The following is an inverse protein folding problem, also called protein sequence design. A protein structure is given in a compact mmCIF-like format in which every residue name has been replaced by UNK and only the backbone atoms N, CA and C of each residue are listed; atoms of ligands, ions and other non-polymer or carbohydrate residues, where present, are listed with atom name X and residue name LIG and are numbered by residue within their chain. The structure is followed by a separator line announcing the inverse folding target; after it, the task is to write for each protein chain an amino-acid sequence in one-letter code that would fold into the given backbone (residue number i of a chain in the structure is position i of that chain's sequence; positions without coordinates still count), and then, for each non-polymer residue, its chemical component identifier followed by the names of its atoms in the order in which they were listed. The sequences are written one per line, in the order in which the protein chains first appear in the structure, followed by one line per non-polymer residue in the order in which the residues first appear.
data_IF_621290213676
#
_entry.id   IF_621290213676
#
_cell.length_a   1.000
_cell.length_b   1.000
_cell.length_c   1.000
_cell.angle_alpha   90.00
_cell.angle_beta   90.00
_cell.angle_gamma   90.00
#
_symmetry.space_group_name_H-M   'P 1'
#
loop_
_entity.id
_entity.type
_entity.pdbx_description
1 polymer ?
#
# COMPACT_ATOMS: atom_id res chain seq x y z
N UNK A 1 -19.19 -17.77 12.70
CA UNK A 1 -18.24 -17.40 11.96
C UNK A 1 -17.05 -18.21 11.97
N UNK A 2 -16.78 -19.16 10.81
CA UNK A 2 -15.85 -19.82 11.79
C UNK A 2 -14.60 -19.18 11.16
N UNK A 3 -13.38 -18.88 12.12
CA UNK A 3 -11.81 -18.43 11.85
C UNK A 3 -11.42 -19.51 11.93
N UNK A 4 -10.92 -18.94 10.36
CA UNK A 4 -9.57 -19.66 10.04
C UNK A 4 -8.93 -18.94 9.41
N UNK A 5 -7.98 -18.02 10.16
CA UNK A 5 -6.93 -17.11 9.34
C UNK A 5 -5.56 -17.95 9.79
N UNK A 6 -4.92 -18.62 8.54
CA UNK A 6 -3.99 -19.27 9.21
C UNK A 6 -2.85 -18.25 9.16
N UNK A 7 -1.70 -18.38 10.07
CA UNK A 7 -0.56 -17.47 10.26
C UNK A 7 0.82 -17.82 9.56
N UNK A 8 1.69 -16.64 9.17
CA UNK A 8 2.79 -17.02 8.56
C UNK A 8 3.60 -16.34 9.85
N UNK A 9 4.66 -17.24 10.53
CA UNK A 9 6.11 -17.02 10.54
C UNK A 9 6.85 -16.14 9.76
N UNK A 10 7.07 -15.38 10.08
CA UNK A 10 8.45 -14.41 8.91
C UNK A 10 9.05 -13.92 10.08
N UNK A 11 9.71 -14.14 10.76
CA UNK A 11 10.91 -13.09 11.71
C UNK A 11 12.11 -13.95 11.00
N UNK A 12 12.14 -12.75 10.34
CA UNK A 12 13.44 -11.76 9.19
C UNK A 12 14.36 -11.64 10.00
N UNK A 13 15.52 -12.62 10.66
CA UNK A 13 16.68 -12.56 10.97
C UNK A 13 17.22 -11.67 10.52
N UNK A 14 17.61 -10.82 10.92
CA UNK A 14 18.50 -9.01 10.20
C UNK A 14 20.09 -10.06 10.55
N UNK A 15 20.82 -10.50 9.73
CA UNK A 15 22.30 -10.57 9.70
C UNK A 15 23.15 -9.54 9.76
N UNK A 16 23.60 -8.37 11.02
CA UNK A 16 24.50 -7.46 10.39
C UNK A 16 25.84 -7.79 10.19
N UNK A 17 25.62 -7.63 8.79
CA UNK A 17 27.51 -6.99 8.65
C UNK A 17 27.72 -6.20 8.97
N UNK A 18 28.80 -5.66 9.50
CA UNK A 18 29.74 -4.53 10.02
C UNK A 18 30.82 -4.40 8.58
N UNK A 19 30.30 -3.22 8.60
CA UNK A 19 31.78 -2.56 7.61
C UNK A 19 31.79 -1.50 8.62
N UNK A 20 33.47 -1.38 8.93
CA UNK A 20 34.44 -0.56 9.28
C UNK A 20 34.76 -0.27 7.78
N UNK A 21 34.79 1.95 7.71
CA UNK A 21 34.96 2.63 6.84
C UNK A 21 36.01 3.46 7.52
N UNK A 22 37.34 3.43 7.34
CA UNK A 22 38.63 4.22 7.79
C UNK A 22 38.06 5.48 7.32
N UNK A 23 38.71 6.60 8.72
CA UNK A 23 38.91 8.14 7.76
C UNK A 23 40.17 8.47 6.59
N UNK A 24 40.04 8.86 6.15
CA UNK A 24 40.97 9.83 5.21
C UNK A 24 40.84 11.26 5.44
N UNK A 25 41.47 12.13 5.77
CA UNK A 25 41.61 13.73 5.36
C UNK A 25 42.02 13.96 4.41
N UNK A 26 41.59 15.02 3.58
CA UNK A 26 42.78 15.32 2.49
C UNK A 26 41.85 17.47 2.26
N UNK A 27 42.45 18.27 2.89
CA UNK A 27 42.65 19.51 2.93
C UNK A 27 42.50 19.84 1.18
N UNK A 28 41.91 20.85 0.65
CA UNK A 28 42.02 21.54 -0.07
C UNK A 28 41.44 22.68 -0.90
N UNK A 29 42.02 23.99 -0.23
CA UNK A 29 41.31 25.47 -0.32
C UNK A 29 41.17 25.32 -2.25
N UNK A 30 40.04 26.49 -2.90
CA UNK A 30 39.92 27.11 -3.88
C UNK A 30 38.86 27.69 -3.77
N UNK A 31 38.84 28.67 -3.87
CA UNK A 31 37.93 30.30 -3.78
C UNK A 31 37.67 30.35 -5.27
N UNK A 32 36.32 30.25 -5.79
CA UNK A 32 35.91 30.76 -7.01
C UNK A 32 34.62 31.15 -7.00
N UNK A 33 34.56 32.46 -7.33
CA UNK A 33 33.31 33.89 -7.02
C UNK A 33 33.12 32.94 -8.79
N UNK A 34 31.62 32.40 -8.45
CA UNK A 34 31.00 32.21 -9.87
C UNK A 34 29.63 33.51 -9.53
N UNK A 35 29.46 34.17 -10.54
CA UNK A 35 28.45 34.94 -10.20
C UNK A 35 26.79 34.48 -10.17
N UNK A 36 26.50 35.03 -8.97
CA UNK A 36 24.73 34.27 -9.20
C UNK A 36 24.34 34.95 -10.51
N UNK A 37 23.26 34.05 -11.27
CA UNK A 37 22.41 34.85 -12.19
C UNK A 37 21.41 34.26 -11.37
N UNK A 38 20.29 34.98 -10.99
CA UNK A 38 19.06 34.59 -10.34
C UNK A 38 18.32 34.23 -11.22
N UNK A 39 18.45 32.74 -11.83
CA UNK A 39 17.42 31.88 -12.76
C UNK A 39 16.22 31.84 -11.85
N UNK A 40 15.04 32.68 -12.06
CA UNK A 40 13.85 32.36 -11.56
C UNK A 40 13.11 31.17 -11.16
N UNK A 41 13.00 30.51 -10.17
CA UNK A 41 12.78 29.27 -10.27
C UNK A 41 11.23 29.27 -10.62
N UNK A 42 11.14 28.68 -11.46
CA UNK A 42 9.67 27.96 -12.34
C UNK A 42 9.53 27.17 -11.76
N UNK A 43 8.04 27.33 -10.82
CA UNK A 43 7.02 26.26 -10.04
C UNK A 43 7.12 25.20 -10.86
N UNK A 44 7.65 24.21 -10.34
CA UNK A 44 8.00 23.05 -11.16
C UNK A 44 6.42 22.49 -11.29
N UNK A 45 6.17 22.37 -12.90
CA UNK A 45 4.84 21.61 -13.32
C UNK A 45 4.41 20.19 -12.23
N UNK A 46 3.20 20.60 -11.78
CA UNK A 46 2.79 19.12 -11.05
C UNK A 46 2.85 17.97 -11.46
N UNK A 47 3.17 17.10 -10.99
CA UNK A 47 3.77 15.66 -12.02
C UNK A 47 1.97 15.51 -12.16
N UNK A 48 2.07 14.81 -13.65
CA UNK A 48 1.09 13.98 -13.91
C UNK A 48 0.51 13.01 -13.24
N UNK A 49 -0.76 12.62 -12.43
CA UNK A 49 -1.52 11.71 -12.00
C UNK A 49 -1.31 10.71 -13.18
N UNK A 50 -1.21 9.46 -13.40
CA UNK A 50 -1.30 8.84 -14.39
C UNK A 50 -2.49 7.36 -13.79
N UNK A 51 -3.34 6.75 -13.52
CA UNK A 51 -4.05 5.68 -13.18
C UNK A 51 -3.56 4.36 -13.89
N UNK A 52 -3.63 3.22 -13.83
CA UNK A 52 -3.33 2.37 -14.54
C UNK A 52 -4.14 2.10 -15.53
N UNK A 53 -3.93 1.39 -16.60
CA UNK A 53 -4.60 1.16 -17.78
C UNK A 53 -5.41 -0.17 -16.95
N UNK A 54 -6.80 0.24 -17.78
CA UNK A 54 -7.94 -0.97 -17.73
C UNK A 54 -7.41 -2.18 -17.76
N UNK A 55 -8.06 -3.22 -17.34
CA UNK A 55 -7.36 -4.56 -17.64
C UNK A 55 -5.93 -5.29 -17.96
N UNK A 56 -5.20 -3.81 -17.45
CA UNK A 56 -3.55 -4.67 -17.65
C UNK A 56 -3.37 -5.74 -16.96
N UNK A 57 -3.14 -6.92 -17.27
CA UNK A 57 -2.19 -8.26 -16.30
C UNK A 57 -1.91 -7.43 -15.55
N UNK A 58 -1.44 -7.98 -14.27
CA UNK A 58 -1.76 -7.87 -12.93
C UNK A 58 -0.80 -8.96 -11.95
N UNK A 59 0.29 -8.82 -11.56
CA UNK A 59 0.73 -9.70 -10.16
C UNK A 59 1.32 -8.99 -8.79
N UNK A 60 0.92 -9.40 -7.63
CA UNK A 60 1.03 -9.41 -6.80
C UNK A 60 2.05 -9.64 -5.88
N UNK A 61 3.44 -8.83 -5.44
CA UNK A 61 4.46 -9.49 -4.99
C UNK A 61 4.71 -9.09 -3.84
N UNK A 62 4.03 -8.63 -2.60
CA UNK A 62 3.96 -8.03 -1.76
C UNK A 62 5.09 -9.13 -0.68
N UNK A 63 5.39 -10.48 -0.67
CA UNK A 63 6.15 -11.21 -0.42
C UNK A 63 7.57 -11.60 -0.92
N UNK A 64 8.01 -10.43 -1.66
CA UNK A 64 9.07 -10.00 -2.16
C UNK A 64 9.37 -9.66 -3.60
N UNK A 65 10.18 -8.62 -4.10
CA UNK A 65 10.14 -8.57 -5.52
C UNK A 65 10.95 -10.12 -6.75
N UNK A 66 10.43 -10.27 -7.64
CA UNK A 66 10.56 -11.03 -8.75
C UNK A 66 10.62 -10.87 -10.11
N UNK A 67 11.39 -11.16 -11.10
CA UNK A 67 10.84 -10.67 -12.38
C UNK A 67 9.89 -10.95 -12.95
N UNK A 68 8.39 -9.55 -13.39
CA UNK A 68 6.95 -9.92 -13.59
C UNK A 68 7.27 -11.00 -14.50
N UNK A 69 6.32 -12.16 -14.64
CA UNK A 69 5.68 -12.64 -15.50
C UNK A 69 5.54 -12.12 -17.15
N UNK A 70 5.73 -12.74 -18.38
CA UNK A 70 5.17 -12.31 -19.35
C UNK A 70 4.21 -11.97 -19.57
N UNK A 71 4.04 -10.93 -20.10
CA UNK A 71 2.83 -9.93 -20.19
C UNK A 71 2.27 -9.41 -19.26
N UNK A 72 2.18 -9.31 -18.15
CA UNK A 72 2.05 -8.21 -16.81
C UNK A 72 2.92 -6.96 -17.21
N UNK A 73 1.70 -6.58 -17.29
CA UNK A 73 2.01 -4.51 -17.18
C UNK A 73 2.08 -4.27 -16.12
N UNK A 74 1.35 -4.47 -15.24
CA UNK A 74 1.62 -3.80 -13.57
C UNK A 74 1.66 -4.90 -12.36
N UNK A 75 2.39 -4.23 -11.48
CA UNK A 75 2.92 -5.00 -10.25
C UNK A 75 2.49 -4.06 -9.08
N UNK A 76 2.05 -4.79 -8.02
CA UNK A 76 2.08 -4.50 -6.54
C UNK A 76 3.11 -4.77 -5.84
N UNK A 77 3.88 -4.19 -4.84
CA UNK A 77 5.48 -4.18 -3.87
C UNK A 77 4.85 -3.56 -3.20
N UNK A 78 5.94 -3.93 -2.13
CA UNK A 78 6.00 -3.61 -0.83
C UNK A 78 6.81 -2.24 -0.78
N UNK A 79 6.84 -1.06 0.12
CA UNK A 79 7.20 0.33 -0.55
C UNK A 79 8.90 0.12 -0.10
N UNK A 80 9.49 -1.17 0.39
CA UNK A 80 10.58 -1.26 0.50
C UNK A 80 11.50 -1.53 -0.53
N UNK A 81 10.21 -1.98 -1.60
CA UNK A 81 11.27 -3.09 -2.42
C UNK A 81 11.36 -1.94 -3.92
N UNK A 82 11.89 -2.26 -4.72
CA UNK A 82 12.61 -1.44 -5.57
C UNK A 82 11.19 -1.84 -6.96
N UNK A 83 10.62 -0.79 -7.82
CA UNK A 83 10.47 -0.85 -8.95
C UNK A 83 10.45 -2.06 -9.65
N UNK A 84 9.67 -2.59 -10.62
CA UNK A 84 9.62 -2.95 -11.89
C UNK A 84 9.85 -2.47 -13.07
N UNK A 85 10.94 -2.63 -14.04
CA UNK A 85 11.61 -1.30 -15.10
C UNK A 85 10.49 -1.90 -16.01
N UNK A 86 9.71 -0.54 -16.66
CA UNK A 86 9.21 -0.83 -18.20
C UNK A 86 7.48 -1.61 -17.54
N UNK A 87 6.93 -1.01 -16.28
CA UNK A 87 5.44 -1.87 -15.52
C UNK A 87 5.34 -1.14 -15.09
N UNK A 88 4.01 -0.92 -14.55
CA UNK A 88 3.35 0.17 -13.75
C UNK A 88 3.23 -0.30 -12.32
N UNK A 89 3.70 0.36 -11.54
CA UNK A 89 3.96 0.11 -10.21
C UNK A 89 3.20 0.56 -9.33
N UNK A 90 2.11 -0.42 -8.68
CA UNK A 90 2.14 0.29 -7.07
C UNK A 90 2.71 -0.19 -6.28
N UNK A 91 2.77 1.12 -5.41
CA UNK A 91 3.42 0.58 -4.07
C UNK A 91 2.58 0.75 -2.74
N UNK A 92 2.98 -0.51 -2.28
CA UNK A 92 2.08 -1.27 -0.78
C UNK A 92 2.55 -0.23 -0.07
N UNK A 93 1.73 0.00 0.70
CA UNK A 93 1.74 0.90 2.40
C UNK A 93 0.94 0.73 3.23
N UNK A 94 1.17 -0.11 4.24
CA UNK A 94 0.28 -0.37 5.37
C UNK A 94 0.01 0.84 5.85
N UNK A 95 -1.12 1.56 6.12
CA UNK A 95 -1.50 3.03 6.12
C UNK A 95 -2.10 2.76 7.58
N UNK A 96 -3.17 1.85 7.90
CA UNK A 96 -3.84 2.07 9.02
C UNK A 96 -3.56 0.98 9.63
N UNK A 97 -2.51 0.19 10.14
CA UNK A 97 -2.08 -0.66 10.53
C UNK A 97 -0.30 -0.69 11.28
N UNK A 98 -0.20 -1.12 12.13
CA UNK A 98 1.01 -1.17 12.12
C UNK A 98 1.69 -1.99 11.59
N UNK A 99 3.36 -1.76 10.84
CA UNK A 99 3.69 -3.45 10.52
C UNK A 99 4.41 -4.40 12.31
N UNK A 100 4.48 -5.62 11.76
CA UNK A 100 4.91 -6.35 13.09
C UNK A 100 5.85 -6.15 13.74
N UNK A 101 6.85 -5.58 12.79
CA UNK A 101 8.66 -5.70 13.22
C UNK A 101 8.83 -3.98 13.58
N UNK A 102 7.51 -2.93 13.90
CA UNK A 102 7.28 -1.60 14.10
C UNK A 102 6.68 -1.32 14.83
N UNK A 103 6.08 -2.37 16.02
CA UNK A 103 5.00 -1.48 16.88
C UNK A 103 5.91 -1.07 17.99
N UNK A 104 7.43 -1.45 18.69
CA UNK A 104 8.07 -0.84 19.43
C UNK A 104 8.64 0.54 19.02
N UNK A 105 8.88 0.99 18.17
CA UNK A 105 8.91 2.72 17.68
C UNK A 105 7.07 3.13 17.67
N UNK A 106 6.55 2.73 17.59
CA UNK A 106 4.97 3.46 17.67
C UNK A 106 4.86 3.93 18.89
N UNK A 107 5.06 2.76 19.86
CA UNK A 107 4.83 2.91 21.16
C UNK A 107 5.96 4.10 21.74
N UNK A 108 7.30 4.25 21.47
CA UNK A 108 8.15 4.82 21.95
C UNK A 108 7.91 6.30 21.64
N UNK A 109 7.46 6.53 20.22
CA UNK A 109 7.68 7.70 19.45
C UNK A 109 6.24 8.40 18.73
N UNK A 110 5.55 7.44 19.02
CA UNK A 110 3.91 7.59 18.73
C UNK A 110 3.15 7.49 19.20
N UNK A 111 2.64 7.14 20.50
CA UNK A 111 2.14 6.16 21.28
C UNK A 111 0.69 6.51 21.61
N UNK A 112 0.56 7.82 21.27
CA UNK A 112 -1.12 8.42 20.67
C UNK A 112 -1.57 8.12 19.86
N UNK A 113 -1.16 7.79 18.68
CA UNK A 113 -1.22 7.44 17.58
C UNK A 113 -1.69 5.66 17.05
N UNK A 114 -1.48 5.17 18.23
CA UNK A 114 -2.21 3.59 18.45
C UNK A 114 -3.38 3.75 18.86
N UNK A 115 -4.17 3.12 18.23
CA UNK A 115 -5.59 2.54 18.81
C UNK A 115 -5.46 2.09 20.49
N UNK A 116 -6.24 2.61 21.13
CA UNK A 116 -5.88 1.60 22.41
C UNK A 116 -7.69 1.36 22.76
N UNK A 117 -7.70 0.37 23.68
CA UNK A 117 -8.58 -0.05 24.21
C UNK A 117 -9.19 0.51 25.96
N UNK A 118 -10.20 0.04 26.14
CA UNK A 118 -10.30 1.08 27.70
C UNK A 118 -9.55 0.61 28.96
N UNK A 119 -9.04 -0.46 28.63
CA UNK A 119 -7.83 -0.45 29.49
C UNK A 119 -6.39 -0.22 28.91
N UNK A 120 -6.34 0.44 28.45
CA UNK A 120 -5.05 0.97 27.71
C UNK A 120 -4.03 0.10 26.96
N UNK A 121 -4.80 -0.74 26.14
CA UNK A 121 -3.87 -1.56 25.70
C UNK A 121 -4.20 -1.57 23.77
N UNK A 122 -2.88 -1.79 23.38
CA UNK A 122 -2.94 -1.40 21.74
C UNK A 122 -4.38 -2.96 21.48
N UNK A 123 -5.21 -1.94 20.30
CA UNK A 123 -5.98 -2.70 19.54
C UNK A 123 -5.54 -3.51 18.53
N UNK A 124 -5.12 -4.91 18.43
CA UNK A 124 -4.39 -5.59 17.56
C UNK A 124 -5.12 -5.97 16.61
N UNK A 125 -4.80 -6.45 15.83
CA UNK A 125 -5.75 -7.17 14.39
C UNK A 125 -5.07 -8.61 14.73
N UNK A 126 -5.46 -9.91 15.16
CA UNK A 126 -5.46 -11.66 15.78
C UNK A 126 -4.89 -11.76 14.81
N UNK A 127 -5.25 -12.04 13.46
CA UNK A 127 -4.81 -12.48 12.17
C UNK A 127 -3.07 -12.05 12.04
N UNK A 128 -2.80 -10.79 11.90
CA UNK A 128 -1.37 -10.59 11.47
C UNK A 128 -0.66 -9.79 12.74
N UNK A 129 -0.93 -9.86 14.27
CA UNK A 129 -0.32 -9.10 15.37
C UNK A 129 0.42 -7.55 14.95
N UNK A 130 -0.97 -7.06 14.41
CA UNK A 130 -0.26 -5.52 13.88
C UNK A 130 -1.53 -4.28 14.62
N UNK A 131 -1.18 -3.94 15.51
CA UNK A 131 -1.72 -3.09 16.16
C UNK A 131 -2.69 -1.73 14.93
N UNK A 132 -3.69 -1.63 15.40
CA UNK A 132 -4.24 -0.44 14.89
C UNK A 132 -3.65 1.08 14.68
N UNK A 133 -3.86 1.87 13.83
CA UNK A 133 -3.75 3.30 14.07
C UNK A 133 -4.75 3.83 14.42
N UNK A 134 -5.00 5.22 15.49
CA UNK A 134 -5.91 6.00 15.57
C UNK A 134 -6.20 6.84 15.09
N UNK A 135 -7.04 6.46 13.92
CA UNK A 135 -7.73 7.81 12.97
C UNK A 135 -9.42 8.72 13.93
N UNK A 136 -9.59 8.52 14.92
CA UNK A 136 -10.48 8.89 15.48
C UNK A 136 -10.94 10.58 15.49
N UNK A 137 -9.71 11.24 15.65
CA UNK A 137 -9.73 12.42 15.82
C UNK A 137 -8.40 13.22 14.83
N UNK A 138 -9.44 14.23 14.26
CA UNK A 138 -7.89 15.30 12.97
C UNK A 138 -7.30 15.22 13.38
N UNK A 139 -6.46 15.43 14.81
CA UNK A 139 -5.33 15.91 15.21
C UNK A 139 -4.50 14.80 14.98
N UNK A 140 -5.35 13.49 14.88
CA UNK A 140 -4.45 11.79 15.11
C UNK A 140 -4.20 11.97 13.15
N UNK A 141 -4.81 12.14 12.79
CA UNK A 141 -5.09 11.92 11.27
C UNK A 141 -3.66 13.01 10.46
N UNK A 142 -3.67 14.21 10.65
CA UNK A 142 -3.19 14.84 10.15
C UNK A 142 -1.64 14.47 10.47
N UNK A 143 -1.14 14.24 12.09
CA UNK A 143 -0.17 13.31 12.43
C UNK A 143 0.32 12.22 11.82
N UNK A 144 -0.30 11.11 11.48
CA UNK A 144 -0.60 10.08 10.74
C UNK A 144 -0.10 10.31 9.46
N UNK A 145 -0.96 11.50 8.45
CA UNK A 145 -0.27 11.77 7.40
C UNK A 145 0.79 12.23 7.01
N UNK A 146 1.45 12.88 8.32
CA UNK A 146 2.59 13.75 8.30
C UNK A 146 3.36 12.28 7.86
N UNK A 147 3.35 11.26 9.29
CA UNK A 147 4.29 9.66 9.25
C UNK A 147 4.02 9.09 7.35
N UNK A 148 2.98 8.51 6.83
CA UNK A 148 2.32 7.61 6.25
C UNK A 148 2.89 8.88 4.84
N UNK A 149 2.32 9.91 4.60
CA UNK A 149 2.85 10.84 3.48
C UNK A 149 4.09 10.67 3.08
N UNK A 150 5.06 10.72 4.04
CA UNK A 150 6.65 10.42 4.31
C UNK A 150 6.98 9.58 3.62
N UNK A 151 5.87 8.34 3.86
CA UNK A 151 6.28 6.83 3.16
C UNK A 151 5.55 6.88 1.71
N UNK A 152 5.02 7.74 1.34
CA UNK A 152 4.07 7.68 -0.17
C UNK A 152 5.14 8.91 -0.69
N UNK A 153 5.62 9.62 -0.61
CA UNK A 153 6.83 10.23 -0.93
C UNK A 153 8.25 9.58 -1.38
N UNK A 154 8.72 8.63 -0.58
CA UNK A 154 9.62 7.33 -0.62
C UNK A 154 8.73 6.58 -2.14
N UNK A 155 7.84 6.33 -1.75
CA UNK A 155 7.43 5.52 -2.99
C UNK A 155 7.57 6.41 -4.51
N UNK A 156 6.90 7.95 -4.45
CA UNK A 156 7.42 8.54 -5.51
C UNK A 156 8.75 9.04 -6.17
N UNK A 157 9.81 8.79 -5.34
CA UNK A 157 11.36 8.91 -5.27
C UNK A 157 11.92 7.93 -5.63
N UNK A 158 11.18 7.19 -5.12
CA UNK A 158 11.82 5.37 -5.51
C UNK A 158 10.83 5.12 -7.26
N UNK A 159 10.52 5.31 -7.95
CA UNK A 159 9.82 5.74 -9.30
C UNK A 159 8.66 4.53 -9.23
N UNK A 160 7.78 4.85 -8.24
CA UNK A 160 6.44 3.78 -8.15
C UNK A 160 5.09 4.79 -9.18
N UNK A 161 4.30 4.51 -9.75
CA UNK A 161 2.74 4.88 -10.11
C UNK A 161 2.13 5.47 -9.93
N UNK A 162 1.86 4.31 -8.72
CA UNK A 162 0.49 4.51 -7.78
C UNK A 162 1.23 3.85 -6.26
N UNK A 163 0.04 4.30 -5.74
CA UNK A 163 0.29 3.72 -4.13
C UNK A 163 -0.90 2.95 -3.41
N UNK A 164 -1.17 2.27 -2.77
CA UNK A 164 -2.21 0.93 -1.93
C UNK A 164 -1.78 1.13 -0.64
N UNK A 165 -2.54 2.23 0.19
CA UNK A 165 -2.98 1.92 1.32
C UNK A 165 -3.94 0.89 2.00
N UNK A 166 -3.07 0.12 2.59
CA UNK A 166 -3.69 -1.04 2.95
C UNK A 166 -4.23 -1.01 4.38
N UNK A 167 -5.24 -1.66 5.03
CA UNK A 167 -6.16 -1.26 6.18
C UNK A 167 -7.16 -0.47 5.97
N UNK A 168 -7.37 -0.15 5.08
CA UNK A 168 -8.75 0.48 4.89
C UNK A 168 -9.99 0.54 5.73
N UNK A 169 -10.05 -0.97 6.28
CA UNK A 169 -10.75 -1.50 6.41
C UNK A 169 -10.77 -1.55 8.09
N UNK A 170 -9.97 -1.14 8.60
CA UNK A 170 -9.18 -1.33 10.07
C UNK A 170 -10.84 -0.96 11.18
N UNK A 171 -11.45 0.20 10.72
CA UNK A 171 -12.49 0.19 11.33
C UNK A 171 -13.25 -1.34 11.84
N UNK A 172 -13.43 -1.65 11.01
CA UNK A 172 -14.60 -3.25 11.17
C UNK A 172 -14.07 -3.83 12.16
N UNK A 173 -12.44 -3.86 12.63
CA UNK A 173 -11.65 -4.59 13.53
C UNK A 173 -10.92 -3.91 14.96
N UNK A 174 -11.85 -2.80 15.22
CA UNK A 174 -11.44 -1.63 16.08
C UNK A 174 -12.21 -1.72 17.15
N UNK A 175 -13.23 -2.88 17.62
CA UNK A 175 -14.08 -2.87 18.58
C UNK A 175 -15.30 -2.06 18.21
N UNK A 176 -15.53 -1.06 17.75
CA UNK A 176 -16.41 0.11 17.48
C UNK A 176 -16.00 1.56 17.97
N UNK A 177 -14.53 1.57 18.16
CA UNK A 177 -13.94 2.89 18.86
C UNK A 177 -13.32 3.21 17.50
N UNK A 178 -13.52 2.87 16.16
CA UNK A 178 -13.42 3.50 14.82
C UNK A 178 -14.59 3.38 13.67
N UNK A 179 -15.09 4.41 12.92
CA UNK A 179 -15.85 4.23 12.07
C UNK A 179 -15.44 4.75 10.47
N UNK A 180 -16.56 4.32 9.66
CA UNK A 180 -15.43 4.15 8.16
C UNK A 180 -15.59 5.52 7.66
N UNK A 181 -15.69 6.66 8.85
CA UNK A 181 -16.16 7.76 8.45
C UNK A 181 -14.50 8.67 8.81
N UNK A 182 -14.20 7.55 10.06
CA UNK A 182 -13.13 8.11 10.73
C UNK A 182 -11.12 7.81 9.62
N UNK A 183 -11.98 6.90 8.94
CA UNK A 183 -10.34 6.03 8.07
C UNK A 183 -11.09 6.54 6.78
N UNK A 184 -12.42 7.08 5.98
CA UNK A 184 -12.27 7.63 4.72
C UNK A 184 -12.05 9.02 5.00
N UNK A 185 -12.07 9.75 5.89
CA UNK A 185 -11.64 10.88 6.07
C UNK A 185 -9.74 11.25 6.17
N UNK A 186 -9.28 10.06 6.84
CA UNK A 186 -7.79 9.88 7.07
C UNK A 186 -6.94 9.22 4.94
N UNK A 187 -8.07 8.53 4.59
CA UNK A 187 -7.83 8.09 3.21
C UNK A 187 -7.79 9.27 2.49
N UNK A 188 -8.22 10.42 2.43
CA UNK A 188 -8.92 11.43 1.93
C UNK A 188 -7.30 12.11 1.97
N UNK A 189 -6.40 12.12 3.24
CA UNK A 189 -5.59 12.77 3.13
C UNK A 189 -4.30 12.31 2.83
N UNK A 190 -4.05 11.29 2.45
CA UNK A 190 -3.32 10.00 2.14
C UNK A 190 -3.66 10.69 0.58
N UNK A 191 -4.90 10.70 0.07
CA UNK A 191 -5.29 10.55 -1.41
C UNK A 191 -4.36 11.95 -1.79
N UNK A 192 -4.71 12.99 -1.08
CA UNK A 192 -4.51 14.62 -1.34
C UNK A 192 -2.71 14.46 -1.73
N UNK A 193 -2.30 13.77 -1.00
CA UNK A 193 -0.73 13.96 -0.60
C UNK A 193 0.05 12.87 -1.65
N UNK A 194 -0.36 11.60 -2.04
CA UNK A 194 -0.43 11.10 -3.48
C UNK A 194 -0.77 11.97 -4.89
N UNK A 195 -1.53 12.26 -4.99
CA UNK A 195 -1.38 13.08 -6.36
C UNK A 195 -0.93 14.56 -6.07
N UNK A 196 -0.78 15.19 -4.89
CA UNK A 196 0.78 16.48 -5.06
C UNK A 196 1.67 15.51 -5.01
N UNK A 197 2.26 14.08 -4.88
CA UNK A 197 3.17 13.82 -5.69
C UNK A 197 3.40 12.80 -6.78
N UNK A 198 2.21 13.40 -7.27
CA UNK A 198 2.40 12.52 -8.82
C UNK A 198 1.85 11.04 -8.77
N UNK A 199 1.08 11.05 -7.64
CA UNK A 199 1.00 9.22 -7.82
C UNK A 199 -0.51 8.93 -7.87
N UNK A 200 -1.39 8.15 -8.30
CA UNK A 200 -2.67 7.48 -8.21
C UNK A 200 -2.71 6.82 -6.88
N UNK A 201 -3.64 6.79 -6.40
CA UNK A 201 -4.03 6.56 -4.93
C UNK A 201 -5.10 4.94 -5.21
N UNK A 202 -5.04 3.53 -4.89
CA UNK A 202 -5.96 2.37 -5.12
C UNK A 202 -6.82 2.71 -3.88
N UNK A 203 -7.96 2.16 -3.50
CA UNK A 203 -9.37 1.82 -2.73
C UNK A 203 -8.74 0.35 -2.68
N UNK A 204 -7.96 0.14 -0.95
CA UNK A 204 -8.05 -0.75 -0.82
C UNK A 204 -9.01 -1.66 -0.14
N UNK A 205 -9.96 -3.11 -1.00
CA UNK A 205 -11.15 -2.95 -0.42
C UNK A 205 -12.34 -2.61 0.36
N UNK A 206 -13.18 -2.62 1.03
CA UNK A 206 -13.60 -1.78 2.01
C UNK A 206 -15.00 -1.42 1.14
N UNK A 207 -15.86 -2.13 0.89
CA UNK A 207 -17.08 -1.53 -0.11
C UNK A 207 -17.97 -0.60 0.24
N UNK A 208 -18.17 -0.53 1.39
CA UNK A 208 -18.79 0.61 2.18
C UNK A 208 -18.41 2.27 1.79
N UNK A 209 -17.18 1.95 1.54
CA UNK A 209 -16.93 3.09 0.57
C UNK A 209 -16.99 3.70 -0.75
N UNK A 210 -17.06 2.90 -1.17
CA UNK A 210 -17.20 2.82 -2.90
C UNK A 210 -17.89 4.38 -3.03
N UNK A 211 -19.14 4.29 -2.39
CA UNK A 211 -19.96 5.67 -2.96
C UNK A 211 -18.95 7.03 -2.96
N UNK A 212 -18.24 6.86 -1.75
CA UNK A 212 -17.19 7.77 -1.37
C UNK A 212 -15.82 7.78 -2.10
N UNK A 213 -15.77 6.94 -2.52
CA UNK A 213 -14.65 7.10 -3.89
C UNK A 213 -13.93 8.40 -4.06
N UNK A 214 -14.74 8.87 -4.73
CA UNK A 214 -14.64 10.23 -5.56
C UNK A 214 -14.43 11.06 -4.42
N UNK A 215 -15.02 11.17 -3.31
CA UNK A 215 -14.96 12.32 -2.30
C UNK A 215 -13.07 12.27 -1.84
N UNK A 216 -13.53 10.93 -1.28
CA UNK A 216 -11.65 10.73 -0.58
C UNK A 216 -10.73 10.99 -2.04
N UNK A 217 -10.86 10.47 -3.27
CA UNK A 217 -10.06 10.81 -4.29
C UNK A 217 -9.50 9.50 -4.69
N UNK A 218 -10.18 8.23 -4.26
CA UNK A 218 -9.31 6.93 -5.58
C UNK A 218 -9.27 7.16 -7.25
N UNK A 219 -8.06 6.82 -7.73
CA UNK A 219 -8.32 6.52 -8.82
C UNK A 219 -8.32 5.19 -9.87
N UNK A 220 -8.13 3.98 -8.61
CA UNK A 220 -8.11 2.41 -8.97
C UNK A 220 -8.60 1.72 -7.61
N UNK A 221 -8.85 0.37 -7.81
CA UNK A 221 -8.88 -0.39 -6.80
C UNK A 221 -7.89 -1.86 -6.65
N UNK A 222 -7.75 -1.59 -5.48
CA UNK A 222 -6.97 -3.51 -5.05
C UNK A 222 -7.77 -3.85 -4.31
N UNK A 223 -8.29 -4.95 -4.68
CA UNK A 223 -9.05 -5.55 -3.65
C UNK A 223 -8.98 -7.88 -3.98
N UNK A 224 -9.02 -8.06 -2.20
CA UNK A 224 -8.46 -9.36 -2.39
C UNK A 224 -10.13 -10.09 -1.82
N UNK A 225 -9.78 -11.42 -2.61
CA UNK A 225 -11.13 -12.26 -2.24
C UNK A 225 -12.84 -11.65 -2.48
N UNK A 226 -12.64 -10.94 -3.63
CA UNK A 226 -13.79 -10.04 -3.92
C UNK A 226 -14.72 -11.74 -4.68
N UNK A 227 -13.95 -12.91 -5.18
CA UNK A 227 -14.76 -13.39 -5.50
C UNK A 227 -15.32 -14.46 -4.88
N UNK A 228 -14.93 -14.27 -3.79
CA UNK A 228 -15.34 -14.99 -2.13
C UNK A 228 -16.44 -14.18 -1.70
N UNK A 229 -16.50 -13.06 -1.62
CA UNK A 229 -17.65 -12.15 -1.17
C UNK A 229 -18.38 -12.06 -1.76
N UNK A 230 -18.50 -12.35 -3.38
CA UNK A 230 -19.31 -11.43 -4.36
C UNK A 230 -19.60 -10.00 -4.35
N UNK A 231 -18.41 -9.51 -4.35
CA UNK A 231 -18.19 -7.88 -4.46
C UNK A 231 -17.49 -7.34 -5.64
N UNK A 232 -16.87 -8.34 -6.65
CA UNK A 232 -15.79 -7.71 -8.07
C UNK A 232 -16.79 -6.93 -8.71
N UNK A 233 -18.29 -7.26 -9.16
CA UNK A 233 -18.95 -6.36 -10.21
C UNK A 233 -19.38 -5.01 -9.45
N UNK A 234 -19.33 -4.65 -8.42
CA UNK A 234 -19.49 -3.43 -7.10
C UNK A 234 -18.21 -2.60 -7.73
N UNK A 235 -16.62 -3.56 -7.52
CA UNK A 235 -16.07 -2.57 -7.53
C UNK A 235 -15.13 -2.32 -9.05
N UNK A 236 -15.82 -3.23 -10.34
CA UNK A 236 -15.55 -3.04 -11.34
C UNK A 236 -16.26 -2.05 -12.20
N UNK A 237 -17.75 -1.80 -11.64
CA UNK A 237 -18.77 -0.56 -12.18
C UNK A 237 -17.91 0.82 -11.63
N UNK A 238 -17.53 0.52 -9.90
CA UNK A 238 -17.07 1.70 -10.03
C UNK A 238 -16.12 2.50 -10.46
N UNK A 239 -15.44 1.98 -10.86
CA UNK A 239 -13.03 1.96 -10.83
C UNK A 239 -13.11 2.15 -12.79
N UNK A 240 -14.07 1.93 -13.63
CA UNK A 240 -14.29 1.80 -14.84
C UNK A 240 -13.43 0.77 -15.18
N UNK A 241 -13.55 -0.88 -14.73
CA UNK A 241 -12.31 -1.69 -15.19
C UNK A 241 -11.00 -1.29 -14.32
N UNK A 242 -10.60 -0.38 -13.81
CA UNK A 242 -9.25 -0.20 -13.50
C UNK A 242 -9.35 -1.15 -11.74
N UNK A 243 -9.35 -1.94 -11.75
CA UNK A 243 -9.94 -3.07 -10.52
C UNK A 243 -8.24 -4.01 -10.64
N UNK A 244 -7.54 -4.08 -9.83
CA UNK A 244 -6.99 -5.52 -8.97
C UNK A 244 -7.20 -6.28 -8.20
N UNK A 245 -8.05 -7.39 -8.81
CA UNK A 245 -8.20 -8.73 -8.52
C UNK A 245 -7.27 -9.74 -7.56
N UNK A 246 -7.18 -9.72 -6.60
CA UNK A 246 -6.17 -10.69 -5.62
C UNK A 246 -7.16 -12.12 -5.09
N UNK A 247 -7.01 -13.62 -5.62
CA UNK A 247 -7.48 -14.42 -4.72
C UNK A 247 -6.72 -15.48 -4.57
N UNK A 248 -7.21 -15.83 -3.19
CA UNK A 248 -6.25 -16.99 -2.66
C UNK A 248 -6.33 -18.36 -2.56
N UNK A 249 -7.62 -18.43 -2.97
CA UNK A 249 -8.43 -20.16 -3.24
C UNK A 249 -8.77 -20.28 -5.03
N UNK A 250 -8.47 -21.65 -5.11
CA UNK A 250 -8.96 -21.89 -6.66
C UNK A 250 -10.75 -21.60 -7.12
N UNK A 251 -11.76 -21.93 -6.30
CA UNK A 251 -12.94 -21.57 -6.30
C UNK A 251 -13.21 -19.69 -6.54
N UNK A 252 -12.40 -19.03 -5.66
CA UNK A 252 -12.68 -17.87 -5.44
C UNK A 252 -12.27 -17.31 -6.97
N UNK A 253 -11.00 -17.28 -7.46
CA UNK A 253 -10.38 -17.30 -8.54
C UNK A 253 -11.59 -17.80 -9.36
N UNK A 254 -11.39 -18.70 -9.87
CA UNK A 254 -12.92 -19.09 -10.65
C UNK A 254 -13.90 -18.18 -10.93
N UNK A 255 -14.57 -18.08 -9.68
CA UNK A 255 -15.82 -17.26 -9.60
C UNK A 255 -15.71 -15.59 -10.10
N UNK A 256 -14.26 -15.02 -9.65
CA UNK A 256 -13.97 -13.62 -10.39
C UNK A 256 -13.98 -13.64 -11.50
N UNK A 257 -13.14 -14.73 -11.95
CA UNK A 257 -12.66 -14.58 -13.58
C UNK A 257 -14.29 -14.84 -14.31
N UNK A 258 -15.46 -15.46 -13.80
CA UNK A 258 -16.31 -15.82 -14.19
C UNK A 258 -17.42 -14.64 -14.42
N UNK A 259 -17.33 -13.60 -13.17
CA UNK A 259 -17.99 -12.28 -12.84
C UNK A 259 -17.35 -11.11 -13.96
N UNK A 260 -15.83 -11.14 -13.35
CA UNK A 260 -15.37 -10.00 -14.00
C UNK A 260 -14.07 -10.28 -14.73
N UNK A 261 -13.69 -11.35 -15.44
CA UNK A 261 -12.28 -11.60 -15.84
C UNK A 261 -12.38 -10.92 -16.88
N UNK A 262 -13.50 -10.22 -17.82
CA UNK A 262 -13.04 -9.29 -19.03
C UNK A 262 -13.45 -8.09 -18.56
N UNK A 263 -13.48 -7.29 -17.37
CA UNK A 263 -13.79 -6.42 -17.01
C UNK A 263 -12.48 -5.77 -15.85
N UNK A 264 -12.20 -6.75 -14.99
CA UNK A 264 -10.61 -6.28 -14.71
C UNK A 264 -9.42 -7.42 -14.20
N UNK A 265 -8.62 -6.86 -13.45
CA UNK A 265 -7.57 -7.84 -13.97
C UNK A 265 -7.48 -8.63 -12.46
N UNK A 266 -7.46 -10.06 -12.84
CA UNK A 266 -7.76 -10.87 -12.06
C UNK A 266 -6.26 -12.17 -11.75
N UNK A 267 -5.46 -11.89 -10.65
CA UNK A 267 -4.43 -13.16 -10.14
C UNK A 267 -4.62 -13.93 -9.04
N UNK A 268 -4.44 -15.02 -9.26
CA UNK A 268 -4.38 -16.01 -8.25
C UNK A 268 -3.24 -16.13 -7.66
N UNK A 269 -3.16 -15.62 -6.09
CA UNK A 269 -2.20 -15.97 -5.66
C UNK A 269 -2.08 -16.96 -4.52
N UNK A 270 -0.69 -17.35 -3.87
CA UNK A 270 -0.68 -17.84 -2.57
C UNK A 270 -0.84 -16.99 -1.55
N UNK A 271 -1.45 -17.60 -0.32
CA UNK A 271 -1.79 -16.47 -0.06
C UNK A 271 -0.50 -15.87 1.35
N UNK A 272 0.74 -16.76 1.41
CA UNK A 272 1.84 -15.28 1.88
C UNK A 272 2.27 -14.97 0.70
N UNK A 273 1.74 -14.45 -0.37
CA UNK A 273 2.41 -14.22 -1.52
C UNK A 273 3.69 -14.29 -1.96
N UNK A 274 4.09 -15.74 -2.05
CA UNK A 274 5.97 -15.66 -2.05
C UNK A 274 6.47 -15.74 -3.39
N UNK A 275 7.56 -15.24 -3.50
CA UNK A 275 8.01 -14.99 -4.61
C UNK A 275 8.37 -16.28 -5.46
N UNK A 276 8.12 -15.88 -7.10
CA UNK A 276 8.46 -17.26 -7.75
C UNK A 276 10.35 -18.15 -7.38
N UNK A 277 9.17 -18.92 -7.91
CA UNK A 277 10.86 -20.14 -7.23
C UNK A 277 10.46 -20.15 -6.05
N UNK A 278 9.88 -19.86 -4.79
CA UNK A 278 9.70 -20.49 -3.73
C UNK A 278 8.70 -21.43 -3.51
N UNK A 279 9.36 -22.36 -2.53
CA UNK A 279 7.79 -23.38 -2.60
C UNK A 279 6.58 -22.89 -1.79
N UNK A 280 5.35 -23.36 -2.31
CA UNK A 280 3.74 -22.62 -2.40
C UNK A 280 3.89 -21.59 -3.46
N UNK A 281 4.82 -21.16 -4.05
CA UNK A 281 4.57 -20.44 -5.01
C UNK A 281 3.34 -20.37 -5.91
N UNK A 282 1.84 -19.62 -6.06
CA UNK A 282 0.70 -19.67 -7.12
C UNK A 282 0.92 -18.25 -8.34
N UNK A 283 0.68 -18.67 -9.45
CA UNK A 283 0.17 -17.50 -10.07
C UNK A 283 -0.95 -18.04 -11.31
N UNK A 284 -1.65 -17.55 -11.67
CA UNK A 284 -2.67 -17.55 -12.46
C UNK A 284 -3.26 -16.32 -12.55
N UNK A 285 -3.53 -16.21 -13.88
CA UNK A 285 -4.52 -14.93 -14.18
C UNK A 285 -5.79 -14.97 -15.29
N UNK A 286 -6.37 -14.21 -15.05
CA UNK A 286 -7.32 -14.26 -16.09
C UNK A 286 -7.92 -12.50 -16.10
#
# INVERSE_FOLDING_TARGET
MPHHAARPLLRRRRTLAALACGIAVATGAGVLLSHASATGTTAGAVPEVVPPTAHVRFDYQLGGAYPPPAGVGAVSRDRGARPADGHYNVCYVNAFQTQPDALDWWETNEPDLLLRDGDGEPVEDDAWGEALLDTSTATKRSRLAKIVGGWIDGCATSGFQAVEPDNLDSHERSDGLLTPEHNAAFAKLLADRAHAAGLAIGQKNTTDLLERRKEIGFDFAVVEECGRYDECGDFADAYDDRVFVVEYADRDFARACASVGTQASVVRRDLDVVPAGRPGYVHRTC
#
